data_IF_339441626983
#
_entry.id   IF_339441626983
#
_cell.length_a   1.000
_cell.length_b   1.000
_cell.length_c   1.000
_cell.angle_alpha   90.00
_cell.angle_beta   90.00
_cell.angle_gamma   90.00
#
_symmetry.space_group_name_H-M   'P 1'
#
loop_
_entity.id
_entity.type
_entity.pdbx_description
1 polymer ?
#
# COMPACT_ATOMS: atom_id res chain seq x y z
N UNK A 1 -3.38 -11.51 -3.78
CA UNK A 1 -2.17 -11.49 -2.56
C UNK A 1 -2.64 -10.35 -1.96
N UNK A 2 -2.74 -10.16 -0.05
CA UNK A 2 -3.37 -9.24 0.59
C UNK A 2 -1.26 -8.45 1.28
N UNK A 3 -1.58 -7.45 1.19
CA UNK A 3 -0.11 -6.59 1.45
C UNK A 3 -0.69 -5.74 2.48
N UNK A 4 -0.42 -5.58 3.54
CA UNK A 4 -0.48 -4.12 4.52
C UNK A 4 0.37 -3.34 3.97
N UNK A 5 0.23 -1.86 4.05
CA UNK A 5 0.87 -0.89 3.03
C UNK A 5 0.80 0.04 4.30
N UNK A 6 1.73 0.49 4.46
CA UNK A 6 1.55 2.07 5.30
C UNK A 6 2.30 2.69 4.61
N UNK A 7 1.26 4.67 4.75
CA UNK A 7 1.74 5.41 4.38
C UNK A 7 2.59 6.12 5.04
N UNK A 8 3.97 6.63 4.38
CA UNK A 8 4.87 7.57 4.65
C UNK A 8 4.65 8.84 4.70
N UNK A 9 5.24 9.89 5.22
CA UNK A 9 4.86 11.24 5.16
C UNK A 9 4.87 11.59 3.75
N UNK A 10 5.98 10.80 2.57
CA UNK A 10 5.78 11.63 1.13
C UNK A 10 4.89 10.66 0.65
N UNK A 11 4.40 9.70 1.07
CA UNK A 11 3.56 8.85 0.04
C UNK A 11 2.08 9.47 0.45
N UNK A 12 1.84 9.92 1.73
CA UNK A 12 0.17 10.77 1.90
C UNK A 12 -0.73 11.20 0.72
N UNK A 13 0.58 12.39 0.34
CA UNK A 13 -0.17 13.55 -0.67
C UNK A 13 -0.60 12.76 -2.01
N UNK A 14 0.40 11.42 -2.20
CA UNK A 14 0.12 10.75 -3.63
C UNK A 14 -1.02 9.16 -3.40
N UNK A 15 -1.23 9.96 -1.98
CA UNK A 15 -1.92 7.95 -1.92
C UNK A 15 -3.24 7.71 -2.82
N UNK A 16 -3.57 8.95 -3.16
CA UNK A 16 -5.00 8.85 -4.53
C UNK A 16 -4.45 8.18 -5.56
N UNK A 17 -3.82 8.82 -5.85
CA UNK A 17 -2.90 8.52 -7.02
C UNK A 17 -2.24 6.82 -7.36
N UNK A 18 -1.42 6.64 -5.98
CA UNK A 18 -1.28 5.04 -6.00
C UNK A 18 -2.32 4.24 -5.72
N UNK A 19 -3.00 4.43 -4.66
CA UNK A 19 -4.58 3.61 -5.16
C UNK A 19 -4.95 3.18 -6.20
N UNK A 20 -4.92 4.74 -6.99
CA UNK A 20 -6.31 4.57 -8.11
C UNK A 20 -4.85 3.39 -9.38
N UNK A 21 -3.80 3.63 -9.09
CA UNK A 21 -2.88 2.93 -10.01
C UNK A 21 -2.53 0.83 -9.79
N UNK A 22 -3.10 1.14 -8.16
CA UNK A 22 -2.97 0.00 -8.04
C UNK A 22 -4.47 -0.95 -7.81
N UNK A 23 -5.49 -0.19 -8.07
CA UNK A 23 -7.04 -0.28 -7.75
C UNK A 23 -7.21 -0.98 -6.09
N UNK A 24 -6.51 0.15 -5.33
CA UNK A 24 -7.17 -0.15 -3.99
C UNK A 24 -7.67 0.33 -3.53
N UNK A 25 -8.80 -0.20 -2.59
CA UNK A 25 -10.06 0.42 -2.42
C UNK A 25 -9.61 1.84 -1.49
N UNK A 26 -10.11 3.16 -1.45
CA UNK A 26 -9.62 4.09 -0.68
C UNK A 26 -9.98 4.14 1.00
N UNK A 27 -10.77 3.17 1.08
CA UNK A 27 -11.65 3.25 2.23
C UNK A 27 -11.22 1.94 3.43
N UNK A 28 -10.30 1.79 2.65
CA UNK A 28 -9.50 0.24 3.92
C UNK A 28 -8.57 0.70 4.58
N UNK A 29 -8.20 1.83 4.81
CA UNK A 29 -7.42 2.46 5.32
C UNK A 29 -7.45 2.83 6.67
N UNK A 30 -6.74 2.29 8.13
CA UNK A 30 -6.68 2.51 9.08
C UNK A 30 -6.05 2.49 9.79
N UNK A 31 -5.53 3.74 10.94
CA UNK A 31 -4.04 4.00 11.46
C UNK A 31 -3.15 4.10 10.60
N UNK A 32 -3.26 5.02 9.08
CA UNK A 32 -1.97 4.99 8.47
C UNK A 32 -1.80 3.74 7.32
N UNK A 33 -2.91 2.86 7.31
CA UNK A 33 -1.86 1.29 6.98
C UNK A 33 -3.74 0.89 6.16
N UNK A 34 -3.33 0.81 4.88
CA UNK A 34 -4.31 0.25 4.24
C UNK A 34 -4.18 -1.12 3.75
N UNK A 35 -5.08 -2.35 4.14
CA UNK A 35 -4.94 -3.88 3.84
C UNK A 35 -5.47 -3.70 2.10
N UNK A 36 -4.91 -4.29 1.48
CA UNK A 36 -4.83 -4.13 -0.23
C UNK A 36 -5.03 -5.56 -0.79
N UNK A 37 -5.23 -5.81 -1.78
CA UNK A 37 -5.17 -7.41 -2.53
C UNK A 37 -4.57 -6.86 -4.12
N UNK A 38 -2.84 -7.26 -3.54
CA UNK A 38 -2.20 -7.11 -4.65
C UNK A 38 -2.22 -7.67 -5.97
N UNK A 39 -2.38 -7.73 -7.00
CA UNK A 39 -2.04 -8.29 -8.22
C UNK A 39 -0.61 -9.12 -7.75
N UNK A 40 -0.59 -10.07 -8.19
CA UNK A 40 0.98 -10.85 -8.53
C UNK A 40 1.92 -9.94 -9.33
N UNK A 41 0.96 -9.54 -10.79
CA UNK A 41 1.67 -9.24 -11.88
C UNK A 41 2.16 -7.72 -11.07
N UNK A 42 2.10 -7.17 -10.17
CA UNK A 42 2.00 -5.67 -9.53
C UNK A 42 3.04 -5.85 -8.54
N UNK A 43 3.33 -6.59 -7.60
CA UNK A 43 4.04 -6.85 -6.55
C UNK A 43 5.52 -5.60 -6.73
N UNK A 44 6.44 -6.43 -7.92
CA UNK A 44 7.81 -5.39 -8.40
C UNK A 44 7.12 -4.10 -8.27
N UNK A 45 5.94 -3.66 -8.71
CA UNK A 45 6.07 -2.36 -9.03
C UNK A 45 5.61 -1.73 -7.66
N UNK A 46 4.65 -2.45 -6.99
CA UNK A 46 4.40 -2.10 -5.11
C UNK A 46 6.00 -2.08 -4.39
N UNK A 47 6.99 -2.99 -4.92
CA UNK A 47 8.20 -2.64 -3.89
C UNK A 47 8.94 -1.66 -4.87
N UNK A 48 9.24 -1.25 -5.41
CA UNK A 48 9.54 -0.10 -6.41
C UNK A 48 9.10 0.83 -5.82
N UNK A 49 7.82 0.37 -5.38
CA UNK A 49 6.81 2.51 -4.47
C UNK A 49 7.48 2.51 -3.20
N UNK A 50 8.08 1.32 -3.09
CA UNK A 50 8.16 1.14 -1.35
C UNK A 50 10.02 1.77 -1.00
N UNK A 51 10.62 1.35 -2.36
CA UNK A 51 11.97 2.09 -2.29
C UNK A 51 12.13 3.39 -2.74
N UNK A 52 11.21 4.01 -3.11
CA UNK A 52 11.06 5.75 -3.67
C UNK A 52 10.95 6.32 -1.92
N UNK A 53 10.45 5.31 -1.22
CA UNK A 53 10.03 6.07 0.00
C UNK A 53 8.60 6.69 0.28
N UNK A 54 7.63 6.28 -0.63
CA UNK A 54 5.97 6.62 -0.70
C UNK A 54 5.55 5.63 0.29
N UNK A 55 5.65 4.23 0.66
CA UNK A 55 5.04 3.52 0.91
C UNK A 55 6.08 2.44 2.13
N UNK A 56 5.40 1.85 3.01
CA UNK A 56 6.46 0.64 3.51
C UNK A 56 5.39 -0.58 3.40
N UNK A 57 5.51 -1.62 3.31
CA UNK A 57 5.10 -3.18 3.12
C UNK A 57 5.48 -3.83 4.47
N UNK A 58 4.28 -3.86 5.00
CA UNK A 58 4.56 -4.34 6.22
C UNK A 58 3.88 -5.99 6.10
N UNK A 59 4.68 -6.93 6.40
CA UNK A 59 4.53 -8.32 6.80
C UNK A 59 4.09 -8.94 8.18
N UNK A 60 2.67 -8.04 8.58
CA UNK A 60 2.59 -8.75 9.48
C UNK A 60 1.12 -9.22 9.42
N UNK A 61 1.22 -10.09 10.49
CA UNK A 61 -0.35 -10.99 10.10
C UNK A 61 -1.46 -10.32 10.47
N UNK A 62 -2.49 -9.83 9.77
CA UNK A 62 -3.60 -9.23 10.42
C UNK A 62 -4.87 -9.91 11.36
N UNK A 63 -4.36 -9.86 12.38
CA UNK A 63 -5.34 -10.54 13.53
C UNK A 63 -6.00 -9.97 13.79
N UNK A 64 -7.04 -10.48 14.22
CA UNK A 64 -8.30 -10.17 14.92
C UNK A 64 -8.60 -9.72 16.04
#
# INVERSE_FOLDING_TARGET
MFKVIYWTEKGLPLRNKICEYFNIPKTMTVNGETLADINETMIEKLQETEKRGFIQIRNKKWKK
#
